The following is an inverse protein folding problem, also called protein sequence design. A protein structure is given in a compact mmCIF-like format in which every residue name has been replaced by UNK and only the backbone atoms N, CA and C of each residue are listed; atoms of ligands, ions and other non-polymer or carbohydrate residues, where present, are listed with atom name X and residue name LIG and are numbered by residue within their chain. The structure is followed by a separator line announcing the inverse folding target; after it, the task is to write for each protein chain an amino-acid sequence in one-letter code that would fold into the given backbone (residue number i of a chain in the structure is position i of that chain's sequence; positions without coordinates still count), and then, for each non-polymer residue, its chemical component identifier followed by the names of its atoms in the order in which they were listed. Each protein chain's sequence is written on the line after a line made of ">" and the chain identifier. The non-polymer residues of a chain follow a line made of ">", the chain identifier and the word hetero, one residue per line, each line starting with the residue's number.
data_IF_589073968194
#
_entry.id   IF_589073968194
#
_cell.length_a   1.000
_cell.length_b   1.000
_cell.length_c   1.000
_cell.angle_alpha   90.00
_cell.angle_beta   90.00
_cell.angle_gamma   90.00
#
_symmetry.space_group_name_H-M   'P 1'
#
loop_
_entity.id
_entity.type
_entity.pdbx_description
1 polymer ?
#
# COMPACT_ATOMS: atom_id res chain seq x y z
N UNK A 1 -8.49 30.79 25.34
CA UNK A 1 -7.71 29.18 24.81
C UNK A 1 -7.61 29.27 23.14
N UNK A 2 -7.30 29.90 22.29
CA UNK A 2 -7.63 29.22 20.91
C UNK A 2 -6.08 27.97 20.60
N UNK A 3 -6.64 26.24 20.83
CA UNK A 3 -6.12 25.73 20.42
C UNK A 3 -5.78 25.49 19.09
N UNK A 4 -4.11 25.69 18.60
CA UNK A 4 -3.77 25.57 17.33
C UNK A 4 -4.31 24.35 17.15
N UNK A 5 -4.97 24.65 15.81
CA UNK A 5 -5.28 23.41 14.59
C UNK A 5 -3.75 22.67 14.44
N UNK A 6 -3.76 21.66 15.08
CA UNK A 6 -2.91 19.91 14.77
C UNK A 6 -3.04 19.91 13.47
N UNK A 7 -2.81 20.57 12.05
CA UNK A 7 -2.72 19.90 11.62
C UNK A 7 -2.29 18.69 11.13
N UNK A 8 -2.78 17.69 11.27
CA UNK A 8 -2.41 16.14 11.37
C UNK A 8 -1.84 15.87 10.27
N UNK A 9 -0.14 16.04 10.20
CA UNK A 9 0.61 15.58 9.12
C UNK A 9 0.24 14.10 8.75
N UNK A 10 -0.44 14.14 7.55
CA UNK A 10 -0.69 12.77 6.81
C UNK A 10 0.72 11.91 6.52
N UNK A 11 0.38 10.95 6.67
CA UNK A 11 1.42 9.76 6.68
C UNK A 11 1.49 9.74 4.79
N UNK A 12 3.07 10.10 5.20
CA UNK A 12 3.63 9.46 3.59
C UNK A 12 3.15 8.68 3.13
N UNK A 13 2.66 7.34 3.66
CA UNK A 13 2.17 6.12 2.81
C UNK A 13 0.55 6.49 2.69
N UNK A 14 -0.15 7.27 2.97
CA UNK A 14 -1.83 7.37 3.23
C UNK A 14 -1.59 8.80 1.67
N UNK A 15 -0.93 9.20 1.54
CA UNK A 15 -0.56 10.12 0.49
C UNK A 15 -0.41 9.04 -0.98
N UNK A 16 0.72 8.93 -1.04
CA UNK A 16 1.28 7.65 -2.01
C UNK A 16 0.34 6.43 -2.06
N UNK A 17 -0.40 6.18 -1.35
CA UNK A 17 -1.83 5.03 -1.73
C UNK A 17 -2.70 5.51 -3.07
N UNK A 18 -3.02 7.46 -2.23
CA UNK A 18 -3.95 8.66 -2.90
C UNK A 18 -3.29 8.42 -4.42
N UNK A 19 -2.06 8.43 -4.58
CA UNK A 19 -1.49 8.89 -6.16
C UNK A 19 -1.60 7.41 -6.50
N UNK A 20 -1.05 6.40 -5.86
CA UNK A 20 -1.14 5.07 -6.90
C UNK A 20 -3.10 4.77 -7.36
N UNK A 21 -3.99 5.26 -6.72
CA UNK A 21 -4.90 5.24 -7.16
C UNK A 21 -5.41 6.32 -8.21
N UNK A 22 -4.45 7.00 -8.66
CA UNK A 22 -4.35 7.65 -9.92
C UNK A 22 -3.67 7.10 -11.10
N UNK A 23 -2.98 5.93 -10.91
CA UNK A 23 -1.86 5.37 -11.91
C UNK A 23 -2.94 4.21 -12.17
N UNK A 24 -3.71 3.78 -12.13
CA UNK A 24 -4.05 2.65 -12.42
C UNK A 24 -5.20 1.74 -11.50
N UNK A 25 -5.71 1.03 -11.90
CA UNK A 25 -7.03 0.07 -11.09
C UNK A 25 -6.07 -0.72 -10.64
N UNK A 26 -6.82 -0.91 -9.14
CA UNK A 26 -6.37 -2.28 -7.87
C UNK A 26 -7.23 -2.64 -7.71
N UNK A 27 -6.59 -4.04 -7.19
CA UNK A 27 -7.94 -5.60 -6.91
C UNK A 27 -7.02 -6.25 -5.87
N UNK A 28 -7.88 -6.68 -4.98
CA UNK A 28 -6.98 -7.88 -4.25
C UNK A 28 -6.17 -8.70 -4.36
N UNK A 29 -5.12 -8.59 -3.68
CA UNK A 29 -3.77 -9.63 -3.60
C UNK A 29 -3.79 -10.51 -2.56
N UNK A 30 -3.28 -12.26 -3.23
CA UNK A 30 -2.94 -12.54 -1.65
C UNK A 30 -2.23 -12.05 -0.67
N UNK A 31 -2.71 -12.41 0.71
CA UNK A 31 -1.73 -12.42 1.83
C UNK A 31 -0.35 -12.50 1.90
N UNK A 32 0.54 -11.37 1.94
CA UNK A 32 2.01 -11.74 2.00
C UNK A 32 2.83 -10.79 2.43
N UNK A 33 4.35 -11.04 2.87
CA UNK A 33 4.72 -10.26 3.47
C UNK A 33 5.28 -8.11 2.84
N UNK A 34 5.38 -7.88 3.33
CA UNK A 34 5.86 -6.31 2.72
C UNK A 34 6.66 -6.40 1.21
N UNK A 35 7.72 -7.03 1.68
CA UNK A 35 8.86 -7.60 0.97
C UNK A 35 8.45 -8.27 -0.27
N UNK A 36 7.54 -9.22 -0.08
CA UNK A 36 6.81 -9.79 -1.31
C UNK A 36 6.29 -9.31 -2.34
N UNK A 37 5.62 -8.30 -1.59
CA UNK A 37 4.62 -7.22 -2.20
C UNK A 37 5.60 -6.67 -3.05
N UNK A 38 6.54 -6.04 -2.41
CA UNK A 38 7.50 -5.29 -3.22
C UNK A 38 8.41 -5.99 -4.49
N UNK A 39 8.73 -7.00 -4.36
CA UNK A 39 9.10 -8.08 -5.25
C UNK A 39 8.54 -8.11 -6.36
N UNK A 40 6.80 -8.50 -6.34
CA UNK A 40 5.77 -8.71 -6.95
C UNK A 40 5.52 -7.41 -7.50
N UNK A 41 6.08 -6.17 -7.49
CA UNK A 41 5.32 -4.32 -8.19
C UNK A 41 6.39 -4.64 -8.84
N UNK A 42 7.90 -4.65 -8.25
CA UNK A 42 9.08 -4.45 -9.42
C UNK A 42 8.85 -5.77 -10.92
N UNK A 43 8.19 -6.92 -10.56
CA UNK A 43 8.65 -7.78 -11.37
C UNK A 43 6.90 -7.31 -12.43
N UNK A 44 5.71 -6.45 -12.07
CA UNK A 44 5.17 -6.45 -12.79
C UNK A 44 5.66 -5.27 -13.65
N UNK A 45 6.28 -4.18 -12.79
CA UNK A 45 6.74 -2.88 -13.44
C UNK A 45 7.45 -3.40 -15.00
N UNK A 46 8.70 -4.52 -14.37
CA UNK A 46 9.12 -5.20 -15.58
C UNK A 46 8.85 -5.37 -16.87
N UNK A 47 7.62 -6.13 -16.27
CA UNK A 47 6.64 -6.61 -17.72
C UNK A 47 5.37 -5.46 -18.47
N UNK A 48 5.77 -4.58 -17.48
CA UNK A 48 4.27 -3.10 -18.36
C UNK A 48 5.80 -2.56 -19.45
N UNK A 49 6.89 -2.33 -19.36
CA UNK A 49 7.89 -2.19 -20.28
C UNK A 49 8.27 -2.70 -21.17
N UNK A 50 7.83 -4.39 -20.81
CA UNK A 50 8.56 -5.59 -22.08
C UNK A 50 7.29 -5.79 -22.42
N UNK A 51 6.11 -5.46 -22.52
CA UNK A 51 5.05 -6.52 -22.95
C UNK A 51 4.46 -5.11 -24.44
N UNK A 52 4.25 -5.96 -25.35
CA UNK A 52 3.73 -5.40 -26.77
C UNK A 52 2.12 -4.82 -26.74
N UNK A 53 1.37 -5.98 -26.05
CA UNK A 53 -0.13 -6.00 -26.34
C UNK A 53 -0.57 -4.85 -25.05
N UNK A 54 -1.38 -3.77 -25.43
CA UNK A 54 -2.30 -2.69 -24.76
C UNK A 54 -3.10 -3.68 -23.44
N UNK A 55 -3.48 -4.60 -23.69
CA UNK A 55 -3.84 -5.64 -22.83
C UNK A 55 -3.40 -6.39 -21.23
N UNK A 56 -2.03 -6.82 -21.89
CA UNK A 56 -1.08 -7.12 -21.16
C UNK A 56 -0.43 -6.52 -20.25
N UNK A 57 -0.43 -4.70 -20.83
CA UNK A 57 0.58 -3.78 -20.09
C UNK A 57 -0.46 -3.47 -19.05
N UNK A 58 -1.76 -3.20 -19.37
CA UNK A 58 -3.04 -3.07 -18.48
C UNK A 58 -3.53 -3.58 -17.50
N UNK A 59 -3.03 -5.03 -17.62
CA UNK A 59 -2.88 -6.37 -16.54
C UNK A 59 -1.75 -5.98 -15.62
N UNK A 60 -0.49 -6.27 -16.44
CA UNK A 60 0.73 -5.78 -15.41
C UNK A 60 0.90 -4.29 -14.66
N UNK A 61 -0.03 -3.22 -15.28
CA UNK A 61 0.02 -2.39 -14.32
C UNK A 61 -1.21 -2.40 -13.06
N UNK A 62 -1.96 -2.44 -12.88
CA UNK A 62 -3.28 -3.35 -12.52
C UNK A 62 -2.74 -4.25 -11.26
N UNK A 63 -1.30 -5.12 -11.44
CA UNK A 63 -1.10 -6.03 -10.46
C UNK A 63 0.17 -5.48 -10.01
N UNK A 64 0.98 -4.18 -10.41
CA UNK A 64 1.82 -3.93 -9.73
C UNK A 64 0.96 -2.52 -9.33
N UNK A 65 0.57 -2.17 -9.25
CA UNK A 65 -0.25 -1.02 -8.16
C UNK A 65 -0.88 -1.84 -7.34
N UNK A 66 -1.50 -2.87 -7.27
CA UNK A 66 -2.10 -3.55 -6.22
C UNK A 66 -1.16 -4.57 -5.87
N UNK A 67 -0.11 -4.42 -5.94
CA UNK A 67 1.18 -4.81 -4.72
C UNK A 67 1.36 -3.69 -4.08
N UNK A 68 2.02 -2.63 -4.65
CA UNK A 68 2.77 -1.32 -3.89
C UNK A 68 1.38 -0.92 -2.96
N UNK A 69 0.32 -1.02 -2.97
CA UNK A 69 -0.54 -0.48 -2.44
C UNK A 69 -0.69 -1.28 -1.43
N UNK A 70 -0.81 -2.79 -1.28
CA UNK A 70 -0.28 -3.80 -0.18
C UNK A 70 0.70 -3.79 0.50
N UNK A 71 2.19 -4.07 -0.38
CA UNK A 71 3.38 -2.85 0.51
C UNK A 71 3.25 -1.74 1.26
N UNK A 72 2.10 -1.36 1.08
CA UNK A 72 2.14 0.56 2.09
C UNK A 72 0.78 0.44 3.21
N UNK A 73 0.19 -0.50 2.67
CA UNK A 73 -0.59 -1.04 4.11
C UNK A 73 0.23 -1.76 5.70
N UNK A 74 -0.42 -0.98 6.39
CA UNK A 74 0.07 -1.04 7.85
C UNK A 74 -0.25 -2.58 8.10
N UNK A 75 0.90 -3.06 9.13
CA UNK A 75 0.79 -4.66 9.53
C UNK A 75 -0.51 -4.45 10.14
N UNK A 76 -1.72 -5.24 9.73
CA UNK A 76 -1.95 -5.68 11.17
C UNK A 76 -1.26 -5.61 12.54
N UNK A 77 -1.66 -5.50 13.36
CA UNK A 77 -0.96 -5.04 14.58
C UNK A 77 -1.47 -6.08 15.19
N UNK A 78 -0.77 -7.21 14.57
CA UNK A 78 -1.71 -8.37 15.84
C UNK A 78 -1.23 -8.05 17.80
N UNK A 79 -2.36 -7.50 17.89
CA UNK A 79 -2.35 -7.37 19.47
C UNK A 79 -2.04 -5.38 19.94
N UNK A 80 -2.67 -4.90 19.99
CA UNK A 80 -3.01 -3.91 20.57
C UNK A 80 -3.45 -4.26 22.12
N UNK A 81 -2.48 -5.18 22.71
CA UNK A 81 -3.13 -5.42 23.72
C UNK A 81 -2.68 -4.36 24.60
N UNK A 82 -3.94 -3.74 24.64
CA UNK A 82 -4.12 -2.60 26.07
C UNK A 82 -4.29 -3.61 27.17
N UNK A 83 -3.07 -3.90 28.16
CA UNK A 83 -2.81 -4.68 29.23
C UNK A 83 -2.39 -3.27 30.54
N UNK A 84 -3.88 -2.33 30.79
CA UNK A 84 -3.72 -1.56 31.96
C UNK A 84 -3.20 -2.37 33.10
N UNK A 85 -2.13 -2.08 33.88
CA UNK A 85 -1.33 -2.85 35.04
C UNK A 85 -2.36 -2.11 35.99
N UNK A 86 -3.41 -2.46 36.59
CA UNK A 86 -3.89 -2.14 37.86
C UNK A 86 -2.85 -2.88 38.84
N UNK A 87 -2.03 -1.88 39.45
CA UNK A 87 -1.43 -1.98 40.83
C UNK A 87 -2.47 -2.02 41.79
N UNK A 88 -2.66 -3.37 42.83
CA UNK A 88 -3.18 -2.88 43.97
C UNK A 88 -1.82 -3.96 45.04
#
# INVERSE_FOLDING_TARGET
>A
MAGRPSHPAESVNKVIDRVLLTLGESGPVLAGTKEFHMQEAMQAAVLIRSQYSDVAKKKARKDCVSHLRASLSRPVAAGSSDMHFRTE
#
